data_IF_609674990027
#
_entry.id   IF_609674990027
#
_cell.length_a   1.000
_cell.length_b   1.000
_cell.length_c   1.000
_cell.angle_alpha   90.00
_cell.angle_beta   90.00
_cell.angle_gamma   90.00
#
_symmetry.space_group_name_H-M   'P 1'
#
loop_
_entity.id
_entity.type
_entity.pdbx_description
1 polymer ?
#
# COMPACT_ATOMS: atom_id res chain seq x y z
N UNK A 1 -28.63 -63.82 -6.94
CA UNK A 1 -27.13 -63.46 -5.92
C UNK A 1 -26.83 -62.31 -6.16
N UNK A 2 -25.96 -61.07 -5.19
CA UNK A 2 -25.45 -59.82 -5.59
C UNK A 2 -24.19 -60.05 -5.69
N UNK A 3 -23.95 -58.85 -6.76
CA UNK A 3 -21.94 -58.62 -6.81
C UNK A 3 -22.22 -56.82 -7.57
N UNK A 4 -21.92 -56.33 -6.11
CA UNK A 4 -21.51 -55.20 -5.99
C UNK A 4 -20.22 -54.65 -6.59
N UNK A 5 -19.92 -53.53 -7.75
CA UNK A 5 -18.56 -53.61 -7.83
C UNK A 5 -18.62 -52.29 -7.24
N UNK A 6 -17.37 -52.24 -5.85
CA UNK A 6 -17.32 -51.14 -5.58
C UNK A 6 -16.62 -49.72 -5.88
N UNK A 7 -17.23 -48.63 -6.15
CA UNK A 7 -16.64 -47.26 -6.65
C UNK A 7 -15.19 -46.87 -5.74
N UNK A 8 -14.60 -46.10 -6.62
CA UNK A 8 -13.34 -46.03 -6.52
C UNK A 8 -13.56 -44.64 -7.33
N UNK A 9 -14.10 -43.91 -6.52
CA UNK A 9 -13.63 -42.30 -6.44
C UNK A 9 -12.46 -42.06 -5.79
N UNK A 10 -11.40 -41.70 -6.85
CA UNK A 10 -10.25 -41.15 -6.57
C UNK A 10 -10.38 -40.11 -5.84
N UNK A 11 -10.87 -39.70 -4.60
CA UNK A 11 -10.78 -38.25 -4.13
C UNK A 11 -8.92 -37.79 -4.54
N UNK A 12 -8.75 -37.26 -5.54
CA UNK A 12 -7.84 -36.07 -5.87
C UNK A 12 -7.96 -35.42 -4.70
N UNK A 13 -7.12 -35.49 -3.77
CA UNK A 13 -6.60 -34.36 -2.78
C UNK A 13 -5.79 -33.18 -3.62
N UNK A 14 -6.42 -32.63 -3.92
CA UNK A 14 -5.74 -31.55 -4.17
C UNK A 14 -5.30 -31.11 -3.28
N UNK A 15 -4.56 -31.67 -2.17
CA UNK A 15 -3.27 -30.61 -1.66
C UNK A 15 -2.34 -29.82 -2.87
N UNK A 16 -3.48 -29.08 -3.29
CA UNK A 16 -2.78 -27.39 -3.27
C UNK A 16 -1.29 -27.22 -2.31
N UNK A 17 -0.33 -27.49 -3.09
CA UNK A 17 0.86 -26.95 -2.55
C UNK A 17 0.58 -25.85 -1.74
N UNK A 18 0.57 -25.58 -0.31
CA UNK A 18 0.39 -24.74 0.33
C UNK A 18 1.66 -24.03 0.89
N UNK A 19 1.85 -23.12 -1.16
CA UNK A 19 2.46 -21.97 -1.31
C UNK A 19 1.71 -20.95 -0.98
N UNK A 20 2.50 -19.75 -0.41
CA UNK A 20 1.62 -18.59 -0.19
C UNK A 20 1.38 -17.85 -1.84
N UNK A 21 0.27 -17.70 -1.81
CA UNK A 21 -0.28 -17.22 -3.33
C UNK A 21 0.02 -15.65 -3.54
N UNK A 22 1.13 -15.48 -4.55
CA UNK A 22 1.56 -14.55 -4.83
C UNK A 22 0.97 -13.86 -5.62
N UNK A 23 0.51 -13.13 -6.17
CA UNK A 23 0.03 -11.55 -6.67
C UNK A 23 0.34 -10.31 -7.15
N UNK A 24 1.02 -10.50 -8.39
CA UNK A 24 1.64 -9.20 -8.88
C UNK A 24 0.63 -7.73 -8.94
N UNK A 25 0.86 -6.98 -8.16
CA UNK A 25 0.06 -5.48 -8.28
C UNK A 25 0.85 -4.71 -8.76
N UNK A 26 -0.08 -3.45 -9.70
CA UNK A 26 0.40 -2.18 -10.68
C UNK A 26 -1.03 -1.53 -10.05
N UNK A 27 -0.92 0.10 -10.19
CA UNK A 27 -1.54 1.13 -9.59
C UNK A 27 -1.26 2.49 -9.75
N UNK A 28 -1.57 3.35 -8.74
CA UNK A 28 -1.87 4.87 -8.75
C UNK A 28 -2.44 5.13 -7.51
N UNK A 29 -1.73 6.22 -6.80
CA UNK A 29 -1.82 7.03 -5.64
C UNK A 29 -2.02 8.44 -6.22
N UNK A 30 -2.96 9.31 -5.71
CA UNK A 30 -3.41 10.66 -6.42
C UNK A 30 -3.38 10.90 -5.00
N UNK A 31 -2.46 12.01 -4.80
CA UNK A 31 -3.44 13.27 -3.69
C UNK A 31 -4.18 13.91 -3.73
N UNK A 32 -5.12 13.94 -2.77
CA UNK A 32 -6.58 14.92 -2.86
C UNK A 32 -6.32 15.67 -2.04
N UNK A 33 -5.51 15.81 -0.56
CA UNK A 33 -5.59 16.96 0.29
C UNK A 33 -4.35 16.98 1.04
N UNK A 34 -3.50 17.88 1.38
CA UNK A 34 -2.33 17.73 2.51
C UNK A 34 -2.59 18.82 3.36
N UNK A 35 -2.41 18.04 4.65
CA UNK A 35 -2.89 19.36 6.00
C UNK A 35 -1.49 19.18 7.02
N UNK A 36 -0.80 20.23 7.09
CA UNK A 36 0.13 20.51 8.38
C UNK A 36 -0.29 21.09 9.17
N UNK A 37 -0.29 20.63 10.53
CA UNK A 37 -0.91 21.15 11.90
C UNK A 37 0.24 21.48 12.78
N UNK A 38 1.04 20.73 13.29
CA UNK A 38 2.16 21.51 13.44
C UNK A 38 3.66 20.38 13.11
N UNK A 39 4.74 22.11 13.13
CA UNK A 39 6.08 21.63 13.06
C UNK A 39 6.94 22.28 13.13
N UNK A 40 8.29 21.69 13.42
CA UNK A 40 9.30 22.61 14.64
C UNK A 40 10.90 22.49 13.40
N UNK A 41 11.16 23.03 13.69
CA UNK A 41 12.91 22.96 13.22
C UNK A 41 14.09 22.45 14.33
N UNK A 42 14.70 21.78 13.79
CA UNK A 42 15.95 21.37 14.77
C UNK A 42 17.20 22.28 14.70
N UNK A 43 18.73 22.27 15.43
CA UNK A 43 19.40 22.91 15.55
C UNK A 43 20.18 22.80 14.08
N UNK A 44 19.83 21.54 13.26
CA UNK A 44 20.01 21.73 11.52
C UNK A 44 19.39 22.69 10.67
N UNK A 45 18.68 23.41 11.46
CA UNK A 45 17.46 23.57 10.40
C UNK A 45 16.59 22.77 9.89
N UNK A 46 16.65 21.17 9.85
CA UNK A 46 15.92 20.48 9.58
C UNK A 46 14.70 20.52 9.90
N UNK A 47 13.15 20.56 8.99
CA UNK A 47 11.90 20.66 8.86
C UNK A 47 11.59 19.35 9.62
N UNK A 48 10.79 19.43 11.09
CA UNK A 48 9.78 18.31 11.37
C UNK A 48 8.48 18.31 11.23
N UNK A 49 7.56 17.39 11.20
CA UNK A 49 6.09 17.73 11.04
C UNK A 49 5.73 16.80 12.28
N UNK A 50 5.34 17.53 13.39
CA UNK A 50 4.45 16.62 14.64
C UNK A 50 3.09 15.67 14.29
N UNK A 51 2.55 16.22 13.03
CA UNK A 51 1.50 16.01 12.93
C UNK A 51 1.16 16.60 11.24
N UNK A 52 1.12 16.01 10.18
CA UNK A 52 0.61 16.28 8.57
C UNK A 52 -0.59 14.77 8.38
N UNK A 53 -1.45 15.26 7.84
CA UNK A 53 -2.01 14.18 7.31
C UNK A 53 -2.43 14.43 5.26
N UNK A 54 -2.63 13.39 4.58
CA UNK A 54 -2.91 13.32 3.60
C UNK A 54 -3.90 12.58 3.18
N UNK A 55 -4.55 12.55 2.22
CA UNK A 55 -5.78 12.14 1.68
C UNK A 55 -5.64 11.63 -0.03
N UNK A 56 -5.42 10.28 -0.04
CA UNK A 56 -5.05 9.99 -1.72
C UNK A 56 -6.39 9.02 -2.16
N UNK A 57 -6.44 9.58 -3.74
CA UNK A 57 -7.16 8.29 -4.08
C UNK A 57 -6.34 7.23 -4.69
N UNK A 58 -6.61 5.96 -4.38
CA UNK A 58 -5.64 4.93 -4.91
C UNK A 58 -6.93 3.76 -5.65
N UNK A 59 -5.73 3.55 -6.69
CA UNK A 59 -6.02 2.14 -7.49
C UNK A 59 -5.06 1.44 -7.67
N UNK A 60 -5.19 -0.36 -7.21
CA UNK A 60 -4.36 -1.15 -7.56
C UNK A 60 -4.94 -2.23 -8.36
N UNK A 61 -4.31 -2.90 -9.46
CA UNK A 61 -5.51 -3.85 -9.95
C UNK A 61 -3.79 -4.88 -10.25
N UNK A 62 -4.79 -6.27 -10.94
CA UNK A 62 -4.22 -7.52 -11.48
C UNK A 62 -4.88 -8.09 -11.81
N UNK A 63 -4.95 -9.15 -13.01
CA UNK A 63 -5.64 -10.36 -13.65
C UNK A 63 -6.07 -11.13 -11.74
N UNK A 64 -7.49 -11.05 -11.63
CA UNK A 64 -8.64 -11.30 -11.07
C UNK A 64 -8.46 -10.59 -9.27
N UNK A 65 -7.59 -9.28 -9.70
CA UNK A 65 -7.36 -8.87 -7.93
C UNK A 65 -7.58 -7.15 -8.20
N UNK A 66 -8.43 -6.64 -7.36
CA UNK A 66 -8.55 -5.12 -7.53
C UNK A 66 -8.89 -4.53 -6.11
N UNK A 67 -8.57 -3.23 -6.26
CA UNK A 67 -8.95 -2.68 -5.11
C UNK A 67 -9.19 -1.18 -5.54
N UNK A 68 -10.25 -0.58 -4.82
CA UNK A 68 -10.14 1.52 -5.13
C UNK A 68 -10.42 1.73 -4.25
N UNK A 69 -9.59 2.52 -3.66
CA UNK A 69 -10.21 3.53 -2.03
C UNK A 69 -9.92 4.71 -2.24
N UNK A 70 -9.87 4.72 -0.54
CA UNK A 70 -9.20 5.80 -0.23
C UNK A 70 -8.25 5.69 0.73
N UNK A 71 -6.99 6.85 0.55
CA UNK A 71 -6.02 6.93 1.93
C UNK A 71 -6.41 7.64 2.91
N UNK A 72 -5.88 7.42 4.14
CA UNK A 72 -5.72 8.15 5.30
C UNK A 72 -4.11 8.45 5.49
N UNK A 73 -3.35 8.96 5.19
CA UNK A 73 -2.04 8.87 5.65
C UNK A 73 -1.21 9.72 7.12
N UNK A 74 -0.46 9.89 7.75
CA UNK A 74 -0.37 10.10 8.82
C UNK A 74 1.55 10.22 8.64
N UNK A 75 2.52 11.46 9.00
CA UNK A 75 3.05 11.85 7.76
C UNK A 75 4.05 11.95 9.65
N UNK A 76 3.58 11.40 10.93
CA UNK A 76 3.95 11.29 12.27
C UNK A 76 5.56 11.49 12.80
N UNK A 77 6.32 10.75 11.53
CA UNK A 77 7.70 11.09 11.64
C UNK A 77 8.42 11.30 10.29
N UNK A 78 8.87 12.75 10.16
CA UNK A 78 9.81 13.45 9.11
C UNK A 78 11.01 14.37 9.50
N UNK A 79 11.77 14.22 8.46
CA UNK A 79 12.65 14.67 9.05
C UNK A 79 13.33 15.32 7.40
N UNK A 80 12.99 17.02 7.05
CA UNK A 80 13.84 17.25 6.20
C UNK A 80 14.08 18.90 5.92
N UNK A 81 15.22 18.61 4.96
CA UNK A 81 16.00 20.06 4.72
C UNK A 81 15.25 20.83 4.13
N UNK A 82 15.95 22.09 3.69
CA UNK A 82 14.98 23.38 3.33
C UNK A 82 15.14 23.08 2.19
N UNK A 83 15.29 22.45 1.14
CA UNK A 83 14.91 21.97 -0.11
C UNK A 83 13.69 20.62 -0.14
N UNK A 84 13.39 20.17 1.23
CA UNK A 84 12.44 19.25 0.94
C UNK A 84 13.08 17.28 0.84
N UNK A 85 14.34 17.69 0.95
CA UNK A 85 15.00 16.64 0.85
C UNK A 85 15.08 15.69 2.69
N UNK A 86 14.95 14.24 2.70
CA UNK A 86 14.86 13.66 3.73
C UNK A 86 14.00 12.59 3.67
N UNK A 87 13.67 12.38 5.22
CA UNK A 87 12.97 11.16 4.94
C UNK A 87 11.39 11.05 5.74
N UNK A 88 10.76 10.21 5.53
CA UNK A 88 9.34 10.19 6.22
C UNK A 88 8.98 8.67 5.98
N UNK A 89 8.57 8.76 7.28
CA UNK A 89 7.76 7.34 7.69
C UNK A 89 5.88 7.79 8.24
N UNK A 90 5.44 6.99 7.47
CA UNK A 90 4.07 7.33 7.70
C UNK A 90 3.32 6.03 8.02
N UNK A 91 2.16 6.04 8.50
CA UNK A 91 0.56 5.24 9.04
C UNK A 91 0.10 5.65 8.20
N UNK A 92 -0.56 4.26 7.55
CA UNK A 92 -1.56 4.72 6.58
C UNK A 92 -2.64 3.31 6.42
N UNK A 93 -3.78 4.21 6.58
CA UNK A 93 -5.08 3.47 6.06
C UNK A 93 -5.96 3.56 5.13
N UNK A 94 -5.79 2.34 4.16
CA UNK A 94 -6.41 2.55 2.81
C UNK A 94 -7.60 1.67 2.99
N UNK A 95 -8.63 2.44 2.59
CA UNK A 95 -10.67 2.27 3.03
C UNK A 95 -10.87 1.64 0.96
N UNK A 96 -11.71 0.41 0.84
CA UNK A 96 -12.18 0.53 -0.14
C UNK A 96 -13.83 1.68 0.09
N UNK A 97 -13.53 2.01 -1.71
CA UNK A 97 -14.83 2.48 -1.82
C UNK A 97 -16.35 1.87 -1.97
N UNK A 98 -16.09 0.17 -2.45
CA UNK A 98 -17.24 -0.54 -1.97
C UNK A 98 -17.70 -1.06 -0.67
N UNK A 99 -16.94 -0.81 0.34
CA UNK A 99 -17.29 -1.87 1.68
C UNK A 99 -16.36 -1.01 2.83
N UNK A 100 -16.34 -0.30 3.58
CA UNK A 100 -15.75 0.26 4.47
C UNK A 100 -14.84 -0.32 5.50
N UNK A 101 -15.41 -2.04 5.46
CA UNK A 101 -14.97 -2.80 6.65
C UNK A 101 -13.56 -3.82 5.84
N UNK A 102 -13.96 -3.03 4.13
CA UNK A 102 -12.31 -3.48 3.70
C UNK A 102 -11.01 -3.30 3.42
N UNK A 103 -10.32 -3.29 4.17
CA UNK A 103 -8.93 -2.11 4.34
C UNK A 103 -7.88 -2.44 4.17
N UNK A 104 -6.64 -1.79 3.71
CA UNK A 104 -5.51 -2.13 4.09
C UNK A 104 -4.69 -1.25 4.75
N UNK A 105 -4.24 -1.76 6.41
CA UNK A 105 -3.55 -0.80 7.26
C UNK A 105 -1.97 -1.32 7.26
N UNK A 106 -1.27 -0.09 7.32
CA UNK A 106 -0.01 -0.15 7.59
C UNK A 106 0.89 0.74 7.83
N UNK A 107 2.20 1.02 7.48
CA UNK A 107 2.97 2.09 7.15
C UNK A 107 3.83 2.41 6.04
N UNK A 108 4.46 3.31 5.39
CA UNK A 108 5.33 3.42 4.31
C UNK A 108 6.62 4.23 4.67
N UNK A 109 7.58 3.92 3.93
CA UNK A 109 9.07 4.55 4.36
C UNK A 109 9.84 5.66 2.98
N UNK A 110 9.50 6.84 3.12
CA UNK A 110 9.50 7.65 1.83
C UNK A 110 11.15 8.00 1.94
N UNK A 111 11.76 8.09 1.26
CA UNK A 111 12.92 9.01 0.78
C UNK A 111 12.61 9.79 -0.16
N UNK A 112 13.15 11.17 -0.06
CA UNK A 112 12.46 12.46 -0.96
C UNK A 112 13.90 12.93 -1.30
N UNK A 113 14.00 13.10 -2.50
CA UNK A 113 14.62 13.90 -3.19
C UNK A 113 14.18 15.23 -4.05
N UNK A 114 15.26 16.14 -4.07
CA UNK A 114 14.39 17.45 -4.54
C UNK A 114 13.98 17.32 -6.16
N UNK A 115 13.79 16.23 -6.70
CA UNK A 115 12.83 16.01 -7.95
C UNK A 115 11.95 14.57 -7.62
N UNK A 116 12.41 13.95 -6.60
CA UNK A 116 11.82 12.30 -7.09
C UNK A 116 11.37 11.73 -5.15
N UNK A 117 10.27 11.11 -5.24
CA UNK A 117 9.49 10.84 -4.38
C UNK A 117 9.89 9.21 -4.65
N UNK A 118 10.29 8.38 -3.44
CA UNK A 118 10.59 6.58 -3.43
C UNK A 118 9.99 6.30 -2.21
N UNK A 119 9.24 5.12 -2.14
CA UNK A 119 8.85 4.89 -0.82
C UNK A 119 8.80 3.21 -1.14
N UNK A 120 8.70 2.73 0.17
CA UNK A 120 8.16 1.26 0.51
C UNK A 120 7.21 1.33 1.15
N UNK A 121 6.34 0.27 0.68
CA UNK A 121 5.24 0.14 1.60
C UNK A 121 4.42 -1.19 2.08
N UNK A 122 4.47 -1.95 3.64
CA UNK A 122 3.65 -2.52 3.64
C UNK A 122 2.38 -2.84 4.46
N UNK A 123 1.73 -3.47 4.01
CA UNK A 123 -0.01 -3.61 4.82
C UNK A 123 -0.36 -5.06 5.30
N UNK A 124 -1.46 -4.81 6.07
CA UNK A 124 -2.24 -6.00 6.59
C UNK A 124 -3.48 -5.79 5.87
N UNK A 125 -3.82 -7.08 5.39
CA UNK A 125 -5.48 -6.13 4.69
C UNK A 125 -6.30 -6.88 6.25
N UNK A 126 -7.67 -6.27 5.70
CA UNK A 126 -8.51 -6.64 6.78
C UNK A 126 -9.93 -6.64 5.70
N UNK A 127 -11.27 -7.30 6.08
CA UNK A 127 -12.02 -7.62 5.87
C UNK A 127 -12.81 -8.54 4.34
N UNK A 128 -12.65 -8.13 2.97
CA UNK A 128 -12.43 -9.10 2.11
C UNK A 128 -10.74 -9.64 2.06
N UNK A 129 -9.83 -9.13 2.72
CA UNK A 129 -8.54 -9.38 2.62
C UNK A 129 -7.88 -9.68 3.78
N UNK A 130 -8.86 -10.54 4.63
CA UNK A 130 -8.27 -10.82 5.74
C UNK A 130 -7.16 -11.91 5.82
N UNK A 131 -5.92 -11.79 6.33
CA UNK A 131 -4.68 -12.95 6.13
C UNK A 131 -4.19 -12.52 5.35
N UNK A 132 -4.09 -11.36 4.36
CA UNK A 132 -3.44 -10.78 3.23
C UNK A 132 -2.56 -9.88 3.69
N UNK A 133 -1.07 -9.95 3.18
CA UNK A 133 -0.34 -8.76 3.43
C UNK A 133 -0.02 -8.34 2.04
N UNK A 134 0.66 -6.96 1.73
CA UNK A 134 0.24 -5.93 0.74
C UNK A 134 2.13 -5.39 0.62
N UNK A 135 2.51 -5.63 -0.53
CA UNK A 135 4.56 -5.19 -0.11
C UNK A 135 3.95 -4.04 -1.62
N UNK A 136 4.43 -2.94 -1.13
CA UNK A 136 4.39 -2.01 -2.67
C UNK A 136 5.75 -0.91 -2.84
N UNK A 137 6.10 -0.99 -3.49
CA UNK A 137 6.85 0.35 -3.99
C UNK A 137 5.97 1.64 -4.50
N UNK A 138 6.19 2.97 -3.82
CA UNK A 138 5.43 4.08 -4.31
C UNK A 138 6.80 5.04 -5.06
N UNK A 139 6.30 5.42 -6.45
CA UNK A 139 7.28 6.44 -6.78
C UNK A 139 6.80 7.18 -7.87
N UNK A 140 7.35 8.48 -7.53
CA UNK A 140 6.62 10.14 -8.65
C UNK A 140 7.01 9.71 -10.04
N UNK A 141 5.65 9.91 -10.77
CA UNK A 141 5.79 9.94 -12.33
C UNK A 141 6.25 11.53 -12.59
N UNK A 142 7.75 11.61 -12.68
CA UNK A 142 8.08 12.79 -14.04
C UNK A 142 6.74 12.98 -14.82
N UNK A 143 6.65 12.35 -15.30
CA UNK A 143 5.61 12.35 -16.66
C UNK A 143 4.07 13.12 -16.85
N UNK A 144 3.44 13.06 -15.16
CA UNK A 144 2.80 13.49 -14.64
C UNK A 144 2.33 15.18 -14.67
N UNK A 145 3.51 15.93 -14.93
CA UNK A 145 3.77 17.51 -15.30
C UNK A 145 2.78 17.90 -16.03
N UNK A 146 1.96 18.44 -15.33
CA UNK A 146 0.93 19.29 -16.73
C UNK A 146 1.64 20.68 -15.84
N UNK A 147 1.05 21.79 -17.42
CA UNK A 147 1.34 23.25 -17.86
C UNK A 147 0.63 23.25 -16.43
N UNK A 148 -0.46 23.15 -15.44
CA UNK A 148 -0.99 24.02 -14.49
C UNK A 148 -0.81 23.06 -12.77
N UNK A 149 0.11 22.24 -12.56
CA UNK A 149 0.55 21.85 -11.73
C UNK A 149 1.45 21.50 -10.69
N UNK A 150 1.87 22.70 -10.23
CA UNK A 150 3.55 22.64 -9.85
C UNK A 150 4.25 21.79 -9.17
N UNK A 151 3.51 20.18 -9.23
CA UNK A 151 3.58 19.22 -8.52
C UNK A 151 2.70 17.92 -8.59
N UNK A 152 3.71 16.49 -9.06
CA UNK A 152 3.10 15.47 -9.71
C UNK A 152 2.70 15.32 -8.70
N UNK A 153 0.60 15.24 -8.31
CA UNK A 153 0.70 14.51 -7.23
C UNK A 153 -0.39 13.36 -7.65
N UNK A 154 0.71 12.56 -8.48
CA UNK A 154 0.48 11.38 -8.84
C UNK A 154 1.25 10.27 -8.76
N UNK A 155 1.30 9.01 -8.40
CA UNK A 155 2.59 8.59 -8.09
C UNK A 155 2.24 6.96 -8.73
N UNK A 156 3.14 5.97 -8.97
CA UNK A 156 3.06 4.78 -9.29
C UNK A 156 3.07 4.25 -8.02
N UNK A 157 2.23 2.98 -8.16
CA UNK A 157 2.64 1.81 -7.11
C UNK A 157 2.42 0.31 -7.79
N UNK A 158 3.50 0.20 -7.52
CA UNK A 158 4.07 -1.95 -7.99
C UNK A 158 4.47 -2.72 -6.85
N UNK A 159 3.78 -3.57 -7.10
CA UNK A 159 4.04 -4.89 -5.91
C UNK A 159 3.67 -5.91 -6.22
N UNK A 160 2.77 -6.62 -4.75
CA UNK A 160 2.60 -7.87 -4.53
C UNK A 160 1.91 -7.85 -3.38
N UNK A 161 0.46 -8.87 -3.70
CA UNK A 161 -0.38 -8.99 -2.42
C UNK A 161 -0.26 -10.68 -2.27
N UNK A 162 0.19 -11.26 -0.91
CA UNK A 162 0.16 -12.57 -0.54
C UNK A 162 -0.46 -12.82 0.50
N UNK A 163 -0.38 -14.27 0.73
CA UNK A 163 -0.81 -14.60 1.91
C UNK A 163 0.19 -14.63 3.42
N UNK A 164 -0.46 -14.01 4.48
CA UNK A 164 0.53 -13.88 5.80
C UNK A 164 0.77 -15.32 6.04
N UNK A 165 2.41 -15.35 6.34
CA UNK A 165 2.90 -16.34 6.87
C UNK A 165 2.45 -17.01 7.71
N UNK A 166 2.03 -18.02 7.62
CA UNK A 166 1.39 -19.44 9.19
C UNK A 166 2.63 -19.30 10.14
N UNK A 167 2.47 -18.88 11.20
CA UNK A 167 3.39 -18.88 11.95
C UNK A 167 2.56 -20.28 12.63
N UNK A 168 3.40 -20.98 12.69
CA UNK A 168 3.04 -22.52 13.59
C UNK A 168 3.02 -22.59 15.24
N UNK A 169 2.46 -22.24 16.12
CA UNK A 169 2.49 -22.21 17.32
C UNK A 169 2.89 -23.28 17.98
#
# INVERSE_FOLDING_TARGET
>A
MKKLFFVLIGLATFTSPVYAQKIAVEGFMKHTSFKVFEKWRDSGKRKHFFSAKVTSAITIYSEGFGFKGTSETDLGLSILDDNGNGRIVTKEIWTSDKDPSTQFKGHADCDLTSGSTTCVMWFKGYGEFEGKIMELTFNEKDAAETDKDDNPNLYMLEGIVMDEPVVDQ
#
